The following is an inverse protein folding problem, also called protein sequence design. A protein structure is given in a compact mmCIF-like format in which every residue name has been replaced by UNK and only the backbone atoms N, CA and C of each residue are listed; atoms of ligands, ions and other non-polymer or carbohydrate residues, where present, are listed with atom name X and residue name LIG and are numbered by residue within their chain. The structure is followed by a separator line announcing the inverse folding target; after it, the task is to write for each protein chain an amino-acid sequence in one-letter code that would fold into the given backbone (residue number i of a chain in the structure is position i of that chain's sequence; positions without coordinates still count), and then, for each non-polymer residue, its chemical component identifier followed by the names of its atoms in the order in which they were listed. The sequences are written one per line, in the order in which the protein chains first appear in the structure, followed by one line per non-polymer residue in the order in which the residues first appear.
data_IF_079825433083
#
_entry.id   IF_079825433083
#
_cell.length_a   1.000
_cell.length_b   1.000
_cell.length_c   1.000
_cell.angle_alpha   90.00
_cell.angle_beta   90.00
_cell.angle_gamma   90.00
#
_symmetry.space_group_name_H-M   'P 1'
#
loop_
_entity.id
_entity.type
_entity.pdbx_description
1 polymer ?
#
# COMPACT_ATOMS: atom_id res chain seq x y z
N UNK A 1 -15.79 -18.39 1.26
CA UNK A 1 -14.50 -18.32 0.63
C UNK A 1 -13.56 -16.72 0.37
N UNK A 2 -15.07 -15.81 -0.24
CA UNK A 2 -14.16 -14.98 -0.89
C UNK A 2 -13.59 -13.97 0.99
N UNK A 3 -14.33 -14.06 2.02
CA UNK A 3 -14.24 -13.29 3.10
C UNK A 3 -12.98 -14.01 3.57
N UNK A 4 -12.77 -15.51 3.66
CA UNK A 4 -11.67 -15.84 3.71
C UNK A 4 -10.17 -15.51 3.23
N UNK A 5 -10.33 -15.30 1.88
CA UNK A 5 -9.38 -14.71 0.60
C UNK A 5 -9.45 -13.18 0.56
N UNK A 6 -9.84 -13.11 1.50
CA UNK A 6 -9.64 -11.09 1.76
C UNK A 6 -8.32 -11.01 3.24
N UNK A 7 -8.81 -12.32 3.82
CA UNK A 7 -7.28 -12.28 5.07
C UNK A 7 -5.91 -12.16 4.70
N UNK A 8 -5.29 -12.09 3.25
CA UNK A 8 -4.37 -12.18 2.62
C UNK A 8 -3.95 -10.78 2.91
N UNK A 9 -4.83 -9.81 3.48
CA UNK A 9 -4.44 -7.93 3.96
C UNK A 9 -3.47 -8.32 5.06
N UNK A 10 -4.25 -9.71 6.12
CA UNK A 10 -3.67 -9.42 7.49
C UNK A 10 -2.71 -9.84 7.54
N UNK A 11 -1.97 -10.42 7.07
CA UNK A 11 -0.53 -10.90 6.78
C UNK A 11 0.31 -9.64 6.13
N UNK A 12 -0.05 -8.95 5.19
CA UNK A 12 0.45 -8.12 4.82
C UNK A 12 0.76 -6.63 6.19
N UNK A 13 -0.68 -6.52 6.29
CA UNK A 13 -0.50 -5.46 7.67
C UNK A 13 0.15 -5.84 8.42
N UNK A 14 0.09 -7.05 8.94
CA UNK A 14 1.52 -7.47 10.59
C UNK A 14 2.66 -6.83 9.65
N UNK A 15 3.13 -6.82 8.07
CA UNK A 15 4.17 -6.50 8.19
C UNK A 15 4.65 -5.20 8.09
N UNK A 16 3.56 -4.58 6.88
CA UNK A 16 3.05 -3.26 7.05
C UNK A 16 3.09 -2.71 8.26
N UNK A 17 2.78 -2.66 9.10
CA UNK A 17 2.92 -2.07 10.14
C UNK A 17 4.02 -1.97 10.91
N UNK A 18 4.59 -2.81 10.72
CA UNK A 18 6.58 -1.81 11.31
C UNK A 18 7.49 -1.32 10.01
N UNK A 19 6.97 -1.53 9.10
CA UNK A 19 8.20 -1.47 7.90
C UNK A 19 8.37 -0.18 7.62
N UNK A 20 7.21 1.11 7.33
CA UNK A 20 7.13 2.48 7.79
C UNK A 20 7.95 3.17 8.65
N UNK A 21 8.15 2.41 10.34
CA UNK A 21 8.60 3.08 11.17
C UNK A 21 9.98 2.41 11.23
N UNK A 22 10.27 1.01 10.80
CA UNK A 22 11.66 0.74 10.50
C UNK A 22 12.49 0.98 9.28
N UNK A 23 11.64 1.20 8.32
CA UNK A 23 12.12 1.96 6.94
C UNK A 23 12.57 3.45 6.64
N UNK A 24 11.80 3.89 7.03
CA UNK A 24 11.68 5.42 6.66
C UNK A 24 11.89 6.43 7.69
N UNK A 25 11.71 6.30 8.97
CA UNK A 25 11.64 6.63 10.74
C UNK A 25 13.59 7.32 10.53
N UNK A 26 14.19 6.33 10.74
CA UNK A 26 16.35 6.98 11.19
C UNK A 26 16.35 7.61 10.13
N UNK A 27 15.73 7.67 8.76
CA UNK A 27 16.59 8.20 7.64
C UNK A 27 15.31 9.66 7.46
N UNK A 28 14.54 9.94 8.39
CA UNK A 28 13.87 11.29 8.24
C UNK A 28 14.90 12.60 9.15
N UNK A 29 14.85 13.85 8.25
CA UNK A 29 15.87 14.27 8.46
C UNK A 29 14.55 15.78 9.02
N UNK A 30 13.31 15.87 8.80
CA UNK A 30 12.47 16.78 9.15
C UNK A 30 11.69 16.34 10.48
N UNK A 31 11.27 17.21 11.49
CA UNK A 31 10.63 16.92 12.56
C UNK A 31 9.17 16.20 12.29
N UNK A 32 8.54 17.22 10.85
CA UNK A 32 7.18 17.22 10.46
C UNK A 32 6.64 15.69 9.53
N UNK A 33 8.07 15.62 9.37
CA UNK A 33 7.96 13.77 8.46
C UNK A 33 8.05 12.98 9.23
N UNK A 34 8.77 13.09 10.65
CA UNK A 34 9.22 12.20 11.41
C UNK A 34 7.64 11.83 12.37
N UNK A 35 7.00 13.02 12.79
CA UNK A 35 5.77 13.20 13.16
C UNK A 35 4.66 12.25 12.06
N UNK A 36 4.78 12.68 10.99
CA UNK A 36 3.83 11.69 10.23
C UNK A 36 3.97 10.68 10.01
N UNK A 37 5.45 10.02 10.36
CA UNK A 37 5.43 8.45 10.11
C UNK A 37 5.69 7.74 11.42
N UNK A 38 5.94 8.40 12.52
CA UNK A 38 4.85 8.09 14.10
C UNK A 38 3.31 7.79 13.93
N UNK A 39 2.75 8.78 13.11
CA UNK A 39 1.37 8.82 13.11
C UNK A 39 0.64 7.49 12.04
N UNK A 40 1.31 7.25 10.90
CA UNK A 40 1.35 6.23 10.28
C UNK A 40 1.44 4.93 10.90
N UNK A 41 2.64 4.93 11.30
CA UNK A 41 2.78 3.34 12.35
C UNK A 41 2.24 3.06 13.49
N UNK A 42 1.65 4.28 13.99
CA UNK A 42 0.72 3.83 14.96
C UNK A 42 -1.34 3.67 13.92
N UNK A 43 -1.57 4.70 13.31
CA UNK A 43 -2.66 3.97 12.14
C UNK A 43 -2.39 2.53 11.75
N UNK A 44 -1.52 2.03 11.37
CA UNK A 44 -1.48 0.61 10.33
C UNK A 44 -1.19 -0.51 12.05
N UNK A 45 -1.05 -0.30 13.24
CA UNK A 45 -1.32 -0.92 14.46
C UNK A 45 -2.55 -1.01 14.09
N UNK A 46 -3.61 -0.14 14.23
CA UNK A 46 -4.68 0.13 14.57
C UNK A 46 -5.77 -0.90 13.19
N UNK A 47 -5.31 -0.85 12.22
CA UNK A 47 -5.92 -1.36 11.38
C UNK A 47 -5.40 -3.08 11.15
N UNK A 48 -3.91 -3.43 11.91
CA UNK A 48 -4.34 -5.03 12.06
C UNK A 48 -4.77 -5.54 13.17
N UNK A 49 -5.26 -4.52 13.96
CA UNK A 49 -6.29 -5.14 15.57
C UNK A 49 -7.38 -4.95 14.73
N UNK A 50 -7.64 -3.84 13.79
CA UNK A 50 -9.57 -4.39 13.36
C UNK A 50 -9.83 -5.42 12.31
N UNK A 51 -8.44 -5.42 11.56
CA UNK A 51 -8.64 -7.11 11.25
C UNK A 51 -9.05 -8.26 12.03
N UNK A 52 -7.85 -8.23 13.14
CA UNK A 52 -8.30 -9.30 14.02
C UNK A 52 -9.28 -9.36 14.44
N UNK A 53 -10.07 -8.24 14.98
CA UNK A 53 -11.30 -7.95 15.48
C UNK A 53 -12.11 -8.73 14.74
N UNK A 54 -11.97 -8.22 13.70
CA UNK A 54 -13.53 -8.43 12.50
C UNK A 54 -13.22 -10.00 12.28
N UNK A 55 -12.06 -10.54 12.03
CA UNK A 55 -11.66 -12.42 12.10
C UNK A 55 -12.50 -13.08 13.42
N UNK A 56 -12.12 -12.31 14.53
CA UNK A 56 -12.36 -13.38 15.98
C UNK A 56 -13.96 -13.45 15.74
N UNK A 57 -15.08 -12.04 15.22
CA UNK A 57 -16.60 -11.78 15.36
C UNK A 57 -17.47 -12.48 14.48
N UNK A 58 -16.42 -12.47 13.19
CA UNK A 58 -17.33 -13.33 12.09
C UNK A 58 -16.96 -15.01 12.27
N UNK A 59 -15.85 -15.16 12.34
CA UNK A 59 -15.55 -17.00 12.23
C UNK A 59 -16.21 -17.38 13.76
N UNK A 60 -16.75 -18.65 13.67
CA UNK A 60 -16.91 -19.59 14.82
C UNK A 60 -15.05 -20.03 15.20
N UNK A 61 -13.94 -20.45 14.60
CA UNK A 61 -12.93 -21.17 14.73
C UNK A 61 -12.27 -19.74 14.17
N UNK A 62 -11.84 -18.75 15.27
CA UNK A 62 -10.99 -17.71 14.09
C UNK A 62 -9.36 -18.35 14.22
N UNK A 63 -8.79 -19.32 14.90
CA UNK A 63 -7.53 -19.83 14.89
C UNK A 63 -7.28 -20.44 13.55
N UNK A 64 -8.15 -21.23 13.16
CA UNK A 64 -8.40 -22.03 11.60
C UNK A 64 -7.80 -21.06 10.71
N UNK A 65 -8.53 -19.85 10.82
CA UNK A 65 -8.72 -18.60 9.83
C UNK A 65 -7.28 -18.10 9.66
N UNK A 66 -6.88 -17.57 11.01
CA UNK A 66 -5.09 -17.54 10.81
C UNK A 66 -4.39 -18.20 10.54
N UNK A 67 -4.46 -19.78 10.75
CA UNK A 67 -3.68 -20.61 10.47
C UNK A 67 -3.81 -20.71 8.88
N UNK A 68 -4.59 -20.58 8.08
CA UNK A 68 -4.67 -20.90 6.83
C UNK A 68 -4.23 -19.31 6.01
N UNK A 69 -4.16 -18.22 6.36
CA UNK A 69 -3.55 -17.03 6.15
C UNK A 69 -2.07 -17.20 5.63
N UNK A 70 -1.41 -17.90 6.66
CA UNK A 70 0.35 -18.11 6.93
C UNK A 70 0.55 -19.40 6.31
N UNK A 71 -0.57 -20.27 5.80
CA UNK A 71 -0.08 -21.09 5.11
C UNK A 71 -0.73 -21.39 3.19
N UNK A 72 -1.56 -20.63 3.24
CA UNK A 72 -2.33 -20.36 1.64
C UNK A 72 -0.81 -19.72 0.66
N UNK A 73 -0.40 -20.39 -0.61
CA UNK A 73 0.66 -20.47 -0.98
C UNK A 73 0.34 -18.88 -1.75
N UNK A 74 -1.00 -18.59 -2.39
CA UNK A 74 -1.37 -16.95 -3.16
C UNK A 74 -1.33 -16.07 -1.96
N UNK A 75 -1.69 -16.14 -1.04
CA UNK A 75 -1.52 -15.23 0.11
C UNK A 75 0.00 -14.81 0.20
N UNK A 76 0.81 -15.64 0.82
CA UNK A 76 2.51 -15.87 0.57
C UNK A 76 3.74 -15.18 -1.18
N UNK A 77 2.76 -15.42 -1.89
CA UNK A 77 3.11 -14.56 -2.96
C UNK A 77 2.93 -13.18 -3.03
N UNK A 78 1.65 -13.03 -2.81
CA UNK A 78 1.30 -11.50 -2.87
C UNK A 78 2.23 -10.99 -1.64
N UNK A 79 2.26 -11.89 -0.62
CA UNK A 79 3.41 -10.88 0.75
C UNK A 79 4.40 -11.01 0.16
N UNK A 80 5.25 -11.98 -0.37
CA UNK A 80 6.46 -11.49 -0.13
C UNK A 80 7.40 -10.30 -1.49
N UNK A 81 6.00 -9.75 -2.69
CA UNK A 81 6.43 -9.21 -3.59
C UNK A 81 6.43 -8.09 -2.81
N UNK A 82 5.34 -7.10 -1.81
CA UNK A 82 5.84 -6.69 -0.65
C UNK A 82 6.72 -6.30 0.01
N UNK A 83 7.09 -7.07 0.65
CA UNK A 83 8.56 -7.20 1.78
C UNK A 83 9.70 -6.67 0.88
N UNK A 84 10.15 -7.24 -0.14
CA UNK A 84 11.21 -7.29 -1.06
C UNK A 84 11.87 -6.47 -0.98
N UNK A 85 11.04 -4.69 -1.53
CA UNK A 85 11.54 -3.74 -1.78
C UNK A 85 11.90 -3.02 -0.04
N UNK A 86 10.80 -3.23 0.92
CA UNK A 86 11.65 -2.67 2.54
C UNK A 86 12.96 -3.14 2.63
N UNK A 87 13.09 -4.17 2.62
CA UNK A 87 14.23 -5.48 2.92
C UNK A 87 15.49 -4.93 1.97
N UNK A 88 15.17 -4.90 0.89
CA UNK A 88 16.28 -4.35 0.16
C UNK A 88 16.76 -2.75 0.50
N UNK A 89 15.90 -1.87 0.78
CA UNK A 89 15.66 -0.22 1.61
C UNK A 89 17.06 -0.79 2.82
N UNK A 90 16.37 -1.12 3.93
CA UNK A 90 16.80 -1.90 4.89
C UNK A 90 18.08 -2.23 5.20
N UNK A 91 18.53 -3.14 4.24
CA UNK A 91 19.75 -3.89 3.99
C UNK A 91 20.79 -3.33 3.76
N UNK A 92 20.69 -2.10 2.19
CA UNK A 92 21.24 -1.16 1.39
C UNK A 92 21.51 -0.15 3.08
N UNK A 93 20.57 0.45 3.63
CA UNK A 93 20.86 1.33 4.62
C UNK A 93 21.56 0.81 5.65
N UNK A 94 21.69 -0.46 6.25
CA UNK A 94 22.52 -1.16 7.30
C UNK A 94 23.96 -0.99 6.30
N UNK A 95 23.87 -1.45 5.49
CA UNK A 95 25.27 -1.50 5.07
C UNK A 95 26.05 -0.07 4.84
N UNK A 96 25.23 0.48 4.20
CA UNK A 96 25.78 2.00 4.31
C UNK A 96 26.28 2.71 5.57
N UNK A 97 25.39 2.16 6.64
CA UNK A 97 25.79 2.85 7.81
C UNK A 97 26.94 2.38 8.52
N UNK A 98 26.91 0.47 8.69
CA UNK A 98 28.05 0.03 8.97
C UNK A 98 29.68 0.11 8.18
N UNK A 99 29.25 0.18 7.19
CA UNK A 99 30.39 0.54 5.92
C UNK A 99 31.36 2.07 6.58
N UNK A 100 29.88 2.74 7.03
CA UNK A 100 30.92 4.00 7.19
C UNK A 100 31.91 4.25 8.48
N UNK A 101 31.57 3.17 9.58
CA UNK A 101 32.04 3.32 10.44
C UNK A 101 33.16 2.22 10.43
N UNK A 102 33.44 1.26 9.51
CA UNK A 102 34.69 0.81 9.43
C UNK A 102 35.71 1.23 8.61
N UNK A 103 35.36 2.20 7.54
CA UNK A 103 35.87 2.34 6.06
C UNK A 103 36.45 4.12 6.36
N UNK A 104 36.16 4.79 7.44
CA UNK A 104 36.58 6.29 7.44
C UNK A 104 38.57 6.92 7.58
N UNK A 105 39.12 5.67 6.84
CA UNK A 105 40.67 5.98 6.73
C UNK A 105 40.57 5.49 5.18
N UNK A 106 39.95 4.81 4.81
CA UNK A 106 40.16 4.06 3.17
C UNK A 106 39.45 4.56 2.23
N UNK A 107 38.12 4.84 2.49
CA UNK A 107 37.18 5.24 1.14
C UNK A 107 38.25 6.04 0.36
N UNK A 108 37.87 5.89 -0.88
CA UNK A 108 37.84 6.93 -1.79
C UNK A 108 36.57 7.35 -1.57
N UNK A 109 36.52 8.86 -2.25
CA UNK A 109 35.61 9.68 -2.15
C UNK A 109 34.27 9.11 -3.51
N UNK A 110 34.89 8.58 -4.51
CA UNK A 110 33.92 8.23 -5.32
C UNK A 110 33.25 6.83 -5.11
N UNK A 111 33.53 6.62 -4.21
CA UNK A 111 33.28 4.99 -3.57
C UNK A 111 31.70 5.68 -2.86
N UNK A 112 32.22 6.11 -1.95
CA UNK A 112 31.12 6.59 -1.05
C UNK A 112 29.69 7.54 -2.25
N UNK A 113 30.06 8.14 -2.81
CA UNK A 113 29.14 9.00 -3.46
C UNK A 113 28.69 8.09 -4.38
N UNK A 114 28.78 6.99 -4.89
CA UNK A 114 28.03 5.91 -5.46
C UNK A 114 27.13 4.85 -4.57
N UNK A 115 27.55 4.38 -3.68
CA UNK A 115 26.89 3.91 -2.82
C UNK A 115 25.58 4.84 -1.90
N UNK A 116 26.37 6.11 -1.81
CA UNK A 116 24.93 6.67 -1.39
C UNK A 116 23.98 7.29 -2.56
N UNK A 117 24.29 7.30 -3.86
CA UNK A 117 23.34 7.35 -4.95
C UNK A 117 22.62 6.18 -4.71
N UNK A 118 22.82 5.08 -4.85
CA UNK A 118 22.32 3.67 -4.37
C UNK A 118 21.07 3.48 -3.66
N UNK A 119 21.73 4.17 -2.28
CA UNK A 119 20.84 4.01 -1.13
C UNK A 119 19.40 5.22 -1.14
N UNK A 120 19.99 5.94 -1.51
CA UNK A 120 18.54 7.08 -2.70
C UNK A 120 18.09 6.48 -3.20
N UNK A 121 18.74 5.57 -4.21
CA UNK A 121 17.63 5.10 -5.35
C UNK A 121 16.62 4.09 -4.66
N UNK A 122 17.09 2.79 -3.70
CA UNK A 122 16.58 1.79 -2.78
C UNK A 122 15.60 2.47 -2.24
N UNK A 123 15.62 3.72 -1.63
CA UNK A 123 14.81 4.30 -0.41
C UNK A 123 13.54 4.82 -1.72
N UNK A 124 13.78 5.48 -2.89
CA UNK A 124 13.01 6.00 -4.17
C UNK A 124 12.36 4.73 -4.63
N UNK A 125 12.54 3.64 -4.66
CA UNK A 125 11.62 2.02 -5.30
C UNK A 125 10.92 1.89 -3.55
N UNK A 126 11.57 1.48 -2.47
CA UNK A 126 10.65 1.34 -1.18
C UNK A 126 9.86 2.44 -1.55
N UNK A 127 9.31 3.96 -0.92
CA UNK A 127 8.42 4.78 -1.00
C UNK A 127 7.50 4.50 -2.35
N UNK A 128 7.76 4.18 -3.77
CA UNK A 128 7.13 3.83 -4.55
C UNK A 128 6.15 2.65 -4.31
N UNK A 129 6.98 1.54 -4.21
CA UNK A 129 6.27 0.05 -4.09
C UNK A 129 5.16 0.61 -2.56
N UNK A 130 5.56 1.20 -1.59
CA UNK A 130 4.54 1.44 -0.58
C UNK A 130 3.66 2.58 -1.13
N UNK A 131 3.83 3.34 -2.02
CA UNK A 131 2.35 3.83 -2.93
C UNK A 131 1.11 3.09 -4.02
N UNK A 132 2.29 2.11 -4.32
CA UNK A 132 1.57 1.51 -4.93
C UNK A 132 0.94 0.06 -3.88
N UNK A 133 1.33 -0.29 -2.87
CA UNK A 133 0.91 -1.03 -2.14
C UNK A 133 -0.41 -0.66 -1.45
N UNK A 134 -0.70 0.61 -1.04
CA UNK A 134 -1.21 1.05 0.00
C UNK A 134 -2.64 2.05 -1.28
N UNK A 135 -1.88 2.33 -2.51
CA UNK A 135 -2.74 3.02 -3.60
C UNK A 135 -3.53 2.43 -4.52
N UNK A 136 -2.81 0.85 -4.29
CA UNK A 136 -3.51 -1.03 -5.51
C UNK A 136 -4.35 -1.63 -4.62
N UNK A 137 -3.01 -2.25 -4.04
CA UNK A 137 -3.27 -3.40 -3.59
C UNK A 137 -4.90 -3.25 -2.24
N UNK A 138 -4.59 -2.52 -1.34
CA UNK A 138 -5.69 -2.86 -0.64
C UNK A 138 -7.22 -1.93 -1.43
N UNK A 139 -7.25 -1.19 -2.17
CA UNK A 139 -8.38 -1.01 -2.86
C UNK A 139 -9.02 -1.83 -3.62
N UNK A 140 -8.58 -2.78 -4.07
CA UNK A 140 -8.68 -4.25 -4.42
C UNK A 140 -9.71 -4.67 -3.44
N UNK A 141 -8.63 -5.10 -2.23
CA UNK A 141 -9.61 -6.03 -1.45
C UNK A 141 -10.36 -4.82 -0.29
N UNK A 142 -10.50 -3.66 -0.29
CA UNK A 142 -11.47 -2.88 -0.15
C UNK A 142 -12.86 -3.18 -0.92
N UNK A 143 -12.64 -3.03 -2.01
CA UNK A 143 -13.59 -3.10 -3.31
C UNK A 143 -14.31 -4.91 -2.58
N UNK A 144 -14.03 -5.36 -2.77
CA UNK A 144 -14.44 -6.41 -2.60
C UNK A 144 -15.35 -6.76 -1.09
N UNK A 145 -15.16 -6.25 0.17
CA UNK A 145 -15.35 -6.02 1.51
C UNK A 145 -16.83 -4.92 1.92
N UNK A 146 -16.50 -3.84 0.54
CA UNK A 146 -17.66 -3.08 0.69
C UNK A 146 -18.91 -3.22 -0.34
N UNK A 147 -18.48 -4.41 -1.16
CA UNK A 147 -19.54 -5.11 -2.22
C UNK A 147 -20.53 -5.88 -1.23
N UNK A 148 -20.24 -6.80 0.18
CA UNK A 148 -20.81 -7.25 1.26
C UNK A 148 -21.27 -6.08 2.16
N UNK A 149 -20.91 -4.98 2.35
CA UNK A 149 -21.86 -3.64 2.81
C UNK A 149 -22.87 -3.40 2.25
N UNK A 150 -23.01 -3.01 0.35
CA UNK A 150 -23.48 -2.66 -0.17
C UNK A 150 -24.57 -4.17 -0.45
N UNK A 151 -24.55 -5.45 -0.72
CA UNK A 151 -25.88 -5.80 0.00
C UNK A 151 -26.75 -6.36 1.12
N UNK A 152 -25.86 -5.22 2.46
CA UNK A 152 -26.21 -5.33 3.99
C UNK A 152 -25.73 -6.68 4.21
N UNK A 153 -24.62 -7.14 3.94
CA UNK A 153 -23.95 -8.26 4.59
C UNK A 153 -23.01 -7.35 5.34
N UNK A 154 -22.56 -7.80 6.52
CA UNK A 154 -21.28 -7.66 7.18
C UNK A 154 -21.17 -6.14 7.30
N UNK A 155 -22.47 -5.24 7.45
CA UNK A 155 -22.24 -3.68 7.35
C UNK A 155 -21.17 -3.15 8.58
N UNK A 156 -21.00 -3.81 9.32
CA UNK A 156 -19.98 -3.28 10.46
C UNK A 156 -18.37 -3.43 10.22
N UNK A 157 -18.25 -4.61 9.65
CA UNK A 157 -17.00 -4.84 8.73
C UNK A 157 -17.15 -4.07 7.90
N UNK A 158 -17.64 -3.86 6.98
CA UNK A 158 -17.53 -2.50 5.60
C UNK A 158 -17.43 -1.07 6.57
N UNK A 159 -17.60 -0.97 7.37
CA UNK A 159 -17.60 0.72 8.02
C UNK A 159 -16.11 0.55 8.50
N UNK A 160 -15.49 -0.43 9.31
CA UNK A 160 -14.59 -0.63 9.74
C UNK A 160 -13.31 -0.66 8.55
N UNK A 161 -13.49 -1.40 7.72
CA UNK A 161 -12.88 -1.29 6.31
C UNK A 161 -12.99 0.52 6.02
N UNK A 162 -14.15 0.73 6.03
CA UNK A 162 -13.98 2.14 5.65
C UNK A 162 -13.36 2.98 6.19
N UNK A 163 -13.03 2.98 7.58
CA UNK A 163 -12.58 3.87 8.10
C UNK A 163 -11.15 3.91 7.48
N UNK A 164 -10.44 2.45 7.68
CA UNK A 164 -9.06 2.62 7.18
C UNK A 164 -8.79 2.63 5.41
N UNK A 165 -9.58 2.39 4.65
CA UNK A 165 -9.48 3.05 3.88
C UNK A 165 -9.17 4.78 3.51
N UNK A 166 -9.38 5.13 4.76
CA UNK A 166 -9.72 6.78 4.95
C UNK A 166 -7.97 6.93 5.18
N UNK A 167 -7.91 6.02 5.95
CA UNK A 167 -6.51 6.43 6.69
C UNK A 167 -5.34 5.93 5.70
N UNK A 168 -5.51 5.29 4.66
CA UNK A 168 -4.82 5.06 3.56
C UNK A 168 -4.60 6.00 2.63
N UNK A 169 -5.74 7.19 2.11
CA UNK A 169 -5.57 8.38 1.77
C UNK A 169 -4.36 9.01 2.55
N UNK A 170 -4.52 9.24 3.94
CA UNK A 170 -3.11 9.88 4.30
C UNK A 170 -2.31 9.27 4.16
N UNK A 171 -1.93 8.15 4.00
CA UNK A 171 -0.13 8.08 4.09
C UNK A 171 -0.25 7.70 2.28
N UNK A 172 -0.95 7.59 1.35
CA UNK A 172 -0.56 7.96 0.36
C UNK A 172 -0.68 9.56 -0.26
N UNK A 173 -1.28 10.43 0.66
CA UNK A 173 -0.69 11.81 0.70
C UNK A 173 0.49 11.90 0.73
N UNK A 174 1.10 11.21 1.93
CA UNK A 174 2.27 11.22 2.19
C UNK A 174 3.83 11.07 1.11
N UNK A 175 3.43 9.71 0.88
CA UNK A 175 4.10 8.90 0.11
C UNK A 175 4.53 10.03 -1.75
N UNK A 176 3.07 10.22 -2.09
CA UNK A 176 3.03 11.41 -2.79
C UNK A 176 3.78 12.48 -3.01
N UNK A 177 3.50 13.11 -1.75
CA UNK A 177 4.02 14.52 -1.49
C UNK A 177 5.73 14.46 -1.86
N UNK A 178 6.20 13.13 -0.83
CA UNK A 178 7.35 12.74 -0.99
C UNK A 178 8.21 12.45 -2.71
N UNK A 179 7.52 11.86 -2.97
CA UNK A 179 7.76 11.20 -4.80
C UNK A 179 7.98 12.55 -5.39
N UNK A 180 6.85 13.71 -5.33
CA UNK A 180 6.92 14.79 -6.22
C UNK A 180 7.52 15.99 -5.66
N UNK A 181 8.13 16.24 -4.57
CA UNK A 181 9.06 16.70 -4.14
C UNK A 181 10.21 16.56 -4.58
N UNK A 182 11.02 15.44 -4.66
CA UNK A 182 12.28 14.68 -5.75
C UNK A 182 11.87 15.22 -6.81
N UNK A 183 11.13 14.79 -7.50
CA UNK A 183 10.43 15.16 -8.56
C UNK A 183 10.75 16.71 -9.02
N UNK A 184 10.50 17.33 -8.41
CA UNK A 184 10.51 19.10 -8.74
C UNK A 184 11.88 19.34 -8.27
N UNK A 185 12.61 18.68 -7.45
CA UNK A 185 14.27 19.01 -7.23
C UNK A 185 14.55 19.33 -5.64
N UNK A 186 13.46 19.21 -5.13
CA UNK A 186 14.11 19.55 -3.98
C UNK A 186 15.60 19.07 -3.21
N UNK A 187 15.76 17.40 -3.62
CA UNK A 187 17.47 17.14 -3.63
C UNK A 187 17.62 16.94 -5.06
N UNK A 188 18.86 17.76 -5.84
CA UNK A 188 19.25 17.37 -6.97
C UNK A 188 19.00 15.95 -7.62
N UNK A 189 19.84 15.31 -6.67
CA UNK A 189 20.27 13.72 -6.95
C UNK A 189 19.14 13.00 -6.54
N UNK A 190 18.18 13.27 -5.80
CA UNK A 190 16.81 12.19 -6.13
C UNK A 190 15.92 12.76 -7.67
N UNK A 191 16.31 14.15 -7.77
CA UNK A 191 15.53 14.28 -8.75
C UNK A 191 15.83 13.46 -10.63
N UNK A 192 17.57 13.06 -10.50
CA UNK A 192 18.08 12.61 -11.36
C UNK A 192 17.58 10.88 -11.50
N UNK A 193 17.49 10.71 -9.93
CA UNK A 193 17.31 8.84 -9.76
C UNK A 193 15.62 9.17 -9.92
N UNK A 194 14.77 9.76 -9.75
CA UNK A 194 13.57 9.69 -9.94
C UNK A 194 12.78 9.39 -11.22
N UNK A 195 14.17 10.59 -12.31
CA UNK A 195 13.79 10.65 -13.77
C UNK A 195 14.58 9.19 -14.28
N UNK A 196 15.92 8.70 -14.05
CA UNK A 196 16.64 7.05 -13.93
C UNK A 196 15.50 6.39 -13.96
N UNK A 197 14.49 6.36 -13.04
CA UNK A 197 13.92 5.26 -12.83
C UNK A 197 12.44 5.31 -13.16
N UNK A 198 12.13 5.97 -13.92
CA UNK A 198 10.67 6.16 -14.53
C UNK A 198 10.12 4.80 -15.32
N UNK A 199 11.58 4.32 -15.90
CA UNK A 199 10.82 2.66 -16.74
C UNK A 199 10.45 1.69 -15.33
N UNK A 200 11.39 1.96 -14.38
CA UNK A 200 11.17 0.95 -13.85
C UNK A 200 9.82 0.81 -12.47
N UNK A 201 9.46 2.56 -12.38
CA UNK A 201 8.28 2.85 -11.75
C UNK A 201 7.00 2.13 -12.36
N UNK A 202 6.81 2.56 -14.20
CA UNK A 202 6.09 1.70 -14.65
C UNK A 202 5.89 0.41 -15.03
N UNK A 203 6.87 -0.18 -14.46
CA UNK A 203 6.88 -2.03 -14.65
C UNK A 203 6.25 -1.83 -13.30
N UNK A 204 6.68 -1.61 -12.11
CA UNK A 204 6.32 -1.67 -10.81
C UNK A 204 4.86 -1.87 -10.84
N UNK A 205 3.98 -0.30 -11.82
CA UNK A 205 2.44 -0.50 -11.67
C UNK A 205 2.15 -1.45 -12.17
N UNK A 206 3.22 -2.25 -13.85
CA UNK A 206 1.71 -2.81 -14.34
C UNK A 206 2.17 -4.40 -13.73
N UNK A 207 3.58 -4.56 -12.91
CA UNK A 207 3.47 -5.82 -12.16
C UNK A 207 2.42 -5.99 -10.86
N UNK A 208 2.23 -4.82 -10.35
CA UNK A 208 1.17 -4.31 -9.38
C UNK A 208 -0.64 -4.82 -9.97
N UNK A 209 -0.77 -4.41 -11.13
CA UNK A 209 -1.99 -4.07 -12.03
C UNK A 209 -2.14 -5.82 -12.38
N UNK A 210 -1.12 -6.21 -12.88
CA UNK A 210 -1.55 -7.84 -13.03
C UNK A 210 -1.42 -8.83 -12.32
N UNK A 211 -0.45 -8.56 -11.01
CA UNK A 211 -1.03 -9.58 -9.90
C UNK A 211 -2.23 -9.01 -9.24
N UNK A 212 -2.84 -8.14 -8.94
CA UNK A 212 -4.33 -7.82 -8.50
C UNK A 212 -5.39 -8.30 -9.25
N UNK A 213 -5.02 -8.46 -10.82
CA UNK A 213 -6.11 -8.68 -11.79
C UNK A 213 -5.99 -10.85 -11.76
N UNK A 214 -5.04 -11.33 -11.81
CA UNK A 214 -4.83 -12.83 -11.48
C UNK A 214 -5.44 -13.14 -9.88
N UNK A 215 -4.89 -11.64 -8.93
CA UNK A 215 -5.89 -12.32 -7.49
C UNK A 215 -7.45 -11.97 -7.81
N UNK A 216 -8.14 -11.23 -8.74
CA UNK A 216 -9.22 -10.99 -9.02
C UNK A 216 -9.79 -11.90 -9.63
N UNK A 217 -9.18 -12.78 -10.25
CA UNK A 217 -9.55 -14.25 -11.23
C UNK A 217 -9.58 -15.26 -9.86
N UNK A 218 -8.38 -15.15 -8.82
CA UNK A 218 -8.54 -16.33 -7.90
C UNK A 218 -9.64 -16.05 -6.82
N UNK A 219 -10.29 -15.03 -7.04
CA UNK A 219 -11.13 -14.68 -5.68
C UNK A 219 -12.62 -15.19 -6.29
N UNK A 220 -12.45 -14.95 -7.49
CA UNK A 220 -14.01 -15.22 -8.32
C UNK A 220 -13.75 -16.34 -8.58
N UNK A 221 -12.75 -17.35 -9.12
CA UNK A 221 -13.17 -18.87 -9.61
C UNK A 221 -14.09 -19.64 -9.50
N UNK A 222 -15.40 -19.21 -7.89
CA UNK A 222 -16.08 -20.37 -7.52
C UNK A 222 -17.14 -19.72 -7.71
N UNK A 223 -16.94 -18.40 -8.40
CA UNK A 223 -18.47 -17.31 -8.97
C UNK A 223 -18.50 -15.84 -8.78
N UNK A 224 -19.07 -15.29 -9.26
CA UNK A 224 -18.89 -13.66 -8.80
C UNK A 224 -20.09 -13.59 -7.91
N UNK A 225 -20.06 -12.15 -7.05
CA UNK A 225 -20.90 -11.66 -6.56
C UNK A 225 -21.96 -10.44 -7.16
N UNK A 226 -23.06 -10.25 -6.73
CA UNK A 226 -24.03 -9.17 -7.60
C UNK A 226 -23.20 -7.94 -6.94
N UNK A 227 -23.51 -7.52 -8.34
CA UNK A 227 -22.65 -5.92 -8.53
C UNK A 227 -21.03 -6.13 -8.70
N UNK A 228 -20.42 -7.58 -8.04
CA UNK A 228 -18.97 -7.80 -8.34
C UNK A 228 -18.38 -8.74 -8.88
N UNK A 229 -17.10 -8.74 -9.82
CA UNK A 229 -16.81 -10.36 -10.79
C UNK A 229 -15.28 -9.48 -11.23
N UNK A 230 -14.98 -10.56 -11.63
CA UNK A 230 -13.22 -10.45 -11.50
C UNK A 230 -12.81 -9.33 -12.76
N UNK A 231 -13.86 -9.28 -13.87
CA UNK A 231 -14.12 -8.29 -15.13
C UNK A 231 -13.92 -6.72 -14.74
N UNK A 232 -15.35 -6.38 -13.82
CA UNK A 232 -14.84 -5.51 -12.97
C UNK A 232 -14.05 -5.07 -12.17
N UNK A 233 -13.60 -6.43 -11.08
CA UNK A 233 -12.42 -5.88 -10.59
C UNK A 233 -11.16 -5.38 -11.66
N UNK A 234 -11.11 -6.34 -12.70
CA UNK A 234 -9.74 -5.58 -13.39
C UNK A 234 -9.59 -4.21 -13.81
N UNK A 235 -10.93 -3.92 -14.97
CA UNK A 235 -10.79 -2.29 -14.98
C UNK A 235 -10.94 -1.04 -13.61
N UNK A 236 -11.23 -1.98 -12.63
CA UNK A 236 -11.26 -1.00 -11.17
C UNK A 236 -9.60 -1.00 -10.79
N UNK A 237 -9.41 -1.97 -10.93
CA UNK A 237 -7.62 -1.63 -10.82
C UNK A 237 -6.90 -1.16 -11.77
N UNK A 238 -7.14 -1.11 -13.06
CA UNK A 238 -6.77 -0.24 -13.85
C UNK A 238 -7.29 1.41 -13.56
N UNK A 239 -7.88 1.93 -13.34
CA UNK A 239 -8.72 2.67 -13.40
C UNK A 239 -8.09 3.52 -12.04
N UNK A 240 -7.87 2.86 -10.88
CA UNK A 240 -7.01 3.35 -9.60
C UNK A 240 -5.33 3.18 -9.79
N UNK A 241 -5.25 2.24 -10.89
CA UNK A 241 -3.65 2.44 -11.13
C UNK A 241 -3.22 4.01 -12.15
N UNK A 242 -4.05 4.25 -12.53
CA UNK A 242 -4.28 5.42 -13.30
C UNK A 242 -4.03 6.72 -12.96
N UNK A 243 -5.08 6.49 -11.50
CA UNK A 243 -5.41 7.99 -10.78
C UNK A 243 -3.72 7.81 -10.03
N UNK A 244 -3.12 6.59 -9.84
CA UNK A 244 -1.98 6.92 -8.55
C UNK A 244 -0.79 7.13 -9.56
N UNK A 245 -0.57 6.80 -10.81
CA UNK A 245 0.52 7.15 -11.54
C UNK A 245 0.17 8.70 -11.71
N UNK A 246 -0.73 9.05 -12.08
CA UNK A 246 -1.22 10.83 -12.04
C UNK A 246 -0.75 11.97 -10.96
N UNK A 247 -1.19 11.11 -9.38
CA UNK A 247 -0.64 11.57 -8.49
C UNK A 247 0.78 12.06 -8.12
N UNK A 248 1.56 10.58 -9.01
CA UNK A 248 3.14 11.11 -8.90
C UNK A 248 3.66 11.42 -9.87
N UNK A 249 2.94 12.29 -10.84
CA UNK A 249 3.15 13.09 -11.99
C UNK A 249 3.70 12.34 -13.12
N UNK A 250 3.11 11.13 -13.43
CA UNK A 250 3.45 10.21 -14.48
C UNK A 250 2.28 10.36 -15.27
N UNK A 251 2.31 10.11 -16.06
CA UNK A 251 1.31 9.55 -17.30
C UNK A 251 0.76 8.07 -17.52
N UNK A 252 -0.38 8.26 -17.21
CA UNK A 252 -1.19 7.17 -17.46
C UNK A 252 -1.35 6.49 -18.57
N UNK A 253 -1.12 5.02 -18.45
CA UNK A 253 -0.98 3.60 -19.20
C UNK A 253 -1.68 2.85 -19.71
N UNK A 254 -3.05 2.67 -19.12
CA UNK A 254 -3.97 2.34 -19.32
C UNK A 254 -5.34 2.43 -19.84
N UNK A 255 -5.43 2.57 -20.84
CA UNK A 255 -7.09 2.72 -21.88
C UNK A 255 -8.35 2.82 -21.20
N UNK A 256 -8.38 3.69 -19.67
CA UNK A 256 -9.76 3.29 -19.09
C UNK A 256 -10.35 5.26 -18.70
N UNK A 257 -11.38 5.60 -19.08
CA UNK A 257 -11.64 6.91 -18.88
C UNK A 257 -11.74 7.32 -17.52
N UNK A 258 -10.57 8.32 -17.10
CA UNK A 258 -10.69 8.81 -15.74
C UNK A 258 -11.41 9.38 -15.23
N UNK A 259 -12.96 9.66 -15.21
CA UNK A 259 -13.97 10.26 -14.86
C UNK A 259 -14.95 9.02 -14.78
N UNK A 260 -14.82 7.55 -15.46
CA UNK A 260 -15.68 6.82 -15.06
C UNK A 260 -15.07 5.55 -14.42
N UNK A 261 -15.36 5.87 -12.70
CA UNK A 261 -15.14 4.78 -11.85
C UNK A 261 -15.75 3.54 -11.91
N UNK A 262 -15.57 2.11 -12.16
CA UNK A 262 -15.77 0.96 -12.64
C UNK A 262 -16.69 0.57 -11.40
N UNK A 263 -16.61 0.84 -10.57
CA UNK A 263 -17.41 0.53 -9.35
C UNK A 263 -17.76 1.95 -8.14
N UNK A 264 -18.82 2.94 -8.71
CA UNK A 264 -19.38 3.78 -8.53
C UNK A 264 -19.81 4.33 -6.98
N UNK A 265 -20.11 3.01 -6.92
CA UNK A 265 -20.70 2.70 -5.07
C UNK A 265 -19.66 2.37 -4.04
N UNK A 266 -18.09 2.56 -4.71
CA UNK A 266 -17.00 2.53 -4.02
C UNK A 266 -16.56 3.89 -3.14
N UNK A 267 -16.96 5.01 -4.00
CA UNK A 267 -16.46 6.51 -3.71
C UNK A 267 -17.12 6.96 -2.46
N UNK A 268 -18.31 6.13 -2.08
CA UNK A 268 -19.41 6.70 -0.89
C UNK A 268 -18.04 5.89 0.78
N UNK A 269 -18.17 5.00 0.21
CA UNK A 269 -16.84 4.06 1.06
C UNK A 269 -16.06 4.47 1.75
N UNK A 270 -15.56 5.20 1.00
CA UNK A 270 -14.11 5.90 0.95
C UNK A 270 -14.40 7.24 0.83
N UNK A 271 -14.85 7.98 0.70
CA UNK A 271 -15.03 9.24 1.03
C UNK A 271 -15.20 9.75 2.30
N UNK A 272 -14.73 11.02 2.81
CA UNK A 272 -14.48 11.21 3.74
C UNK A 272 -15.44 12.48 4.42
N UNK A 273 -16.63 12.60 3.21
CA UNK A 273 -18.10 13.48 3.15
C UNK A 273 -19.25 12.64 4.17
N UNK A 274 -19.16 13.11 4.91
CA UNK A 274 -20.27 12.71 5.73
C UNK A 274 -19.92 12.08 6.65
N UNK A 275 -18.88 12.07 7.28
CA UNK A 275 -18.08 11.13 8.59
C UNK A 275 -19.44 11.60 10.07
N UNK A 276 -20.05 10.55 10.16
CA UNK A 276 -20.64 10.90 11.58
C UNK A 276 -20.04 11.16 12.78
N UNK A 277 -20.11 12.21 13.07
CA UNK A 277 -19.18 12.57 14.53
C UNK A 277 -19.93 11.55 15.41
N UNK A 278 -18.90 11.03 16.61
CA UNK A 278 -19.60 9.96 17.16
C UNK A 278 -21.00 10.43 17.89
N UNK A 279 -21.82 9.39 18.16
CA UNK A 279 -23.45 10.02 19.08
C UNK A 279 -23.29 10.66 19.96
N UNK A 280 -22.04 10.27 21.07
CA UNK A 280 -22.40 11.86 22.18
C UNK A 280 -21.49 12.87 21.87
N UNK A 281 -21.33 13.35 20.55
CA UNK A 281 -20.90 14.90 20.44
C UNK A 281 -22.07 15.16 19.44
N UNK A 282 -23.26 14.61 19.34
CA UNK A 282 -24.25 15.12 18.30
C UNK A 282 -25.26 15.64 19.17
N UNK A 283 -25.14 15.55 20.51
CA UNK A 283 -26.23 15.85 22.04
C UNK A 283 -25.78 17.72 21.67
#
# INVERSE_FOLDING_TARGET
RLMSRGLGDVYKRQVQGRAPGMAFLPYCSLPELEACMECWSFMEMIHSRSYTYIIKNVYSEPSEVLDKIISDPKILERAASVTGSYNDFINEAHEYDTGNWWKDGMRDHFSGILERKELKRKLYRAVTNVNILEGIRFYVSFACSFAFGELKLMEGSAKIISLIARDENQHLAITQNIINNWRKGDDPEMKEIVKEEEEWTYSMFDNCVNEEKRWAEYLFQDGSMIGLNDKLLHQYVEWIANRRIRSIGLKPQYDIPARNNPLPWTDHWISSKGLQVAPQETE
#
